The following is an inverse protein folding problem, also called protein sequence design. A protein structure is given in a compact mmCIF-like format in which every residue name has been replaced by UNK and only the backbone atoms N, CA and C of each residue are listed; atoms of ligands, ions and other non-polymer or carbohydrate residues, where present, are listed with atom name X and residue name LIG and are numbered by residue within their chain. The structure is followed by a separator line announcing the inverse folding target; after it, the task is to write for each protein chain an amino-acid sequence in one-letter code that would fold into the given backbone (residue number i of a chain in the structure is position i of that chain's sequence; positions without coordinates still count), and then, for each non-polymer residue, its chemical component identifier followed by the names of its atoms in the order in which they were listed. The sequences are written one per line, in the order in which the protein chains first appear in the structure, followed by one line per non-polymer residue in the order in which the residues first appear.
data_IF_929048618051
#
_entry.id   IF_929048618051
#
_cell.length_a   1.000
_cell.length_b   1.000
_cell.length_c   1.000
_cell.angle_alpha   90.00
_cell.angle_beta   90.00
_cell.angle_gamma   90.00
#
_symmetry.space_group_name_H-M   'P 1'
#
loop_
_entity.id
_entity.type
_entity.pdbx_description
1 polymer ?
#
# COMPACT_ATOMS: atom_id res chain seq x y z
N UNK A 1 12.19 -20.91 66.44
CA UNK A 1 12.86 -22.07 66.99
C UNK A 1 12.56 -23.55 66.29
N UNK A 2 14.21 -23.75 66.41
CA UNK A 2 14.23 -25.14 65.84
C UNK A 2 14.10 -25.86 64.40
N UNK A 3 14.81 -26.18 63.55
CA UNK A 3 15.51 -27.21 63.52
C UNK A 3 14.92 -28.56 63.35
N UNK A 4 15.51 -29.24 62.06
CA UNK A 4 16.86 -29.84 61.28
C UNK A 4 16.50 -31.08 60.60
N UNK A 5 17.01 -30.82 59.81
CA UNK A 5 18.70 -32.11 59.14
C UNK A 5 17.67 -33.46 59.00
N UNK A 6 17.81 -33.86 58.15
CA UNK A 6 18.86 -35.23 57.46
C UNK A 6 18.64 -35.27 55.86
N UNK A 7 19.38 -35.47 55.13
CA UNK A 7 20.62 -36.14 54.96
C UNK A 7 21.07 -37.87 55.14
N UNK A 8 21.49 -38.67 53.51
CA UNK A 8 21.51 -40.12 53.54
C UNK A 8 21.92 -39.54 51.66
N UNK A 9 23.29 -40.09 51.46
CA UNK A 9 23.70 -41.02 51.13
C UNK A 9 23.90 -42.13 50.08
N UNK A 10 24.81 -42.01 49.72
CA UNK A 10 25.39 -42.61 48.00
C UNK A 10 25.00 -44.11 47.75
N UNK A 11 25.10 -44.77 46.84
CA UNK A 11 26.19 -45.89 46.23
C UNK A 11 26.28 -45.84 44.80
N UNK A 12 27.64 -45.97 44.66
CA UNK A 12 28.30 -46.05 43.28
C UNK A 12 28.30 -47.52 42.49
N UNK A 13 28.03 -47.26 41.47
CA UNK A 13 28.59 -48.94 40.66
C UNK A 13 29.03 -48.45 39.36
N UNK A 14 30.58 -48.68 39.06
CA UNK A 14 30.54 -48.84 37.91
C UNK A 14 30.75 -49.76 37.44
N UNK A 15 30.41 -50.00 36.05
CA UNK A 15 30.41 -50.91 34.95
C UNK A 15 30.82 -50.25 33.88
N UNK A 16 32.37 -50.47 33.49
CA UNK A 16 32.86 -50.28 32.17
C UNK A 16 32.75 -51.25 31.07
N UNK A 17 32.49 -50.67 30.13
CA UNK A 17 32.37 -51.45 28.52
C UNK A 17 32.53 -50.44 27.23
N UNK A 18 33.99 -50.81 26.89
CA UNK A 18 34.26 -50.39 25.90
C UNK A 18 33.77 -50.75 24.16
N UNK A 19 33.32 -50.05 23.52
CA UNK A 19 33.72 -50.18 22.07
C UNK A 19 33.66 -48.94 21.07
N UNK A 20 34.30 -49.01 20.52
CA UNK A 20 34.61 -48.29 18.94
C UNK A 20 33.82 -47.46 18.66
N UNK A 21 34.61 -45.76 18.15
CA UNK A 21 34.43 -45.47 16.56
C UNK A 21 33.82 -44.99 15.81
N UNK A 22 33.07 -44.11 16.16
CA UNK A 22 32.85 -43.43 14.29
C UNK A 22 31.84 -41.74 14.58
N UNK A 23 33.28 -40.98 14.68
CA UNK A 23 32.61 -39.38 14.17
C UNK A 23 31.89 -39.35 12.73
N UNK A 24 30.95 -38.79 13.34
CA UNK A 24 30.29 -37.63 12.28
C UNK A 24 30.36 -36.90 12.37
N UNK A 25 31.70 -35.81 11.73
CA UNK A 25 31.54 -34.32 12.12
C UNK A 25 30.37 -33.61 11.75
N UNK A 26 30.05 -33.78 12.75
CA UNK A 26 28.53 -32.09 12.89
C UNK A 26 29.02 -30.32 12.29
N UNK A 27 28.87 -30.64 11.30
CA UNK A 27 28.99 -29.05 10.67
C UNK A 27 27.87 -28.29 10.98
N UNK A 28 28.12 -27.81 12.46
CA UNK A 28 26.93 -26.37 12.70
C UNK A 28 26.90 -25.34 11.80
N UNK A 29 25.99 -25.65 10.52
CA UNK A 29 25.63 -24.74 9.91
C UNK A 29 24.84 -23.75 10.81
N UNK A 30 25.40 -22.70 11.08
CA UNK A 30 24.68 -21.72 12.03
C UNK A 30 23.47 -21.09 11.00
N UNK A 31 22.42 -21.24 10.67
CA UNK A 31 21.34 -20.64 10.10
C UNK A 31 21.35 -19.22 10.46
N UNK A 32 21.62 -17.76 9.54
CA UNK A 32 21.68 -16.52 9.93
C UNK A 32 19.66 -17.02 9.81
N UNK A 33 18.80 -16.10 10.56
CA UNK A 33 17.69 -15.79 10.46
C UNK A 33 17.26 -15.34 9.02
N UNK A 34 16.63 -15.86 8.20
CA UNK A 34 15.96 -15.16 7.49
C UNK A 34 14.75 -14.27 7.20
N UNK A 35 15.67 -12.97 6.73
CA UNK A 35 14.67 -11.82 6.63
C UNK A 35 13.56 -12.30 5.76
N UNK A 36 12.08 -12.44 6.45
CA UNK A 36 11.16 -13.05 5.86
C UNK A 36 10.59 -11.82 4.32
N UNK A 37 11.47 -12.69 3.16
CA UNK A 37 11.30 -12.53 2.18
C UNK A 37 9.83 -12.62 1.38
N UNK A 38 8.85 -11.57 1.54
CA UNK A 38 7.41 -11.27 1.00
C UNK A 38 7.74 -12.10 -0.63
N UNK A 39 6.74 -13.07 -0.55
CA UNK A 39 7.39 -13.96 -2.00
C UNK A 39 6.45 -12.82 -3.11
N UNK A 40 7.08 -13.12 -4.38
CA UNK A 40 6.82 -12.29 -5.42
C UNK A 40 5.26 -13.10 -5.83
N UNK A 41 4.19 -12.15 -5.68
CA UNK A 41 3.17 -13.08 -6.49
C UNK A 41 2.96 -12.75 -8.15
N UNK A 42 2.34 -13.54 -8.72
CA UNK A 42 2.60 -13.73 -10.44
C UNK A 42 0.77 -13.75 -10.36
N UNK A 43 0.09 -13.84 -9.38
CA UNK A 43 -1.84 -14.27 -9.56
C UNK A 43 -2.33 -12.93 -10.22
N UNK A 44 -1.84 -11.83 -10.77
CA UNK A 44 -2.28 -10.58 -11.01
C UNK A 44 -3.54 -10.53 -12.34
N UNK A 45 -4.47 -10.96 -11.86
CA UNK A 45 -5.94 -10.66 -12.99
C UNK A 45 -6.12 -9.49 -13.70
N UNK A 46 -6.24 -9.06 -14.42
CA UNK A 46 -6.53 -7.99 -15.42
C UNK A 46 -8.26 -8.45 -15.47
N UNK A 47 -9.14 -7.27 -15.87
CA UNK A 47 -10.38 -6.87 -16.15
C UNK A 47 -10.14 -7.19 -17.86
N UNK A 48 -11.97 -7.11 -18.01
CA UNK A 48 -12.14 -7.59 -19.78
C UNK A 48 -11.53 -5.60 -20.32
N UNK A 49 -11.71 -5.04 -19.59
CA UNK A 49 -11.26 -3.41 -19.74
C UNK A 49 -9.41 -3.22 -20.10
N UNK A 50 -8.95 -4.06 -20.05
CA UNK A 50 -7.65 -4.31 -20.64
C UNK A 50 -6.83 -4.57 -21.66
N UNK A 51 -8.42 -5.78 -22.35
CA UNK A 51 -8.35 -6.22 -23.73
C UNK A 51 -6.58 -6.88 -23.72
N UNK A 52 -6.58 -7.09 -25.15
CA UNK A 52 -5.25 -7.10 -26.25
C UNK A 52 -4.65 -6.11 -26.01
N UNK A 53 -3.37 -5.58 -26.03
CA UNK A 53 -2.48 -4.35 -26.04
C UNK A 53 -1.62 -5.09 -26.55
N UNK A 54 -0.77 -4.25 -27.86
CA UNK A 54 0.09 -4.07 -28.56
C UNK A 54 1.29 -3.74 -27.79
N UNK A 55 2.44 -3.81 -27.95
CA UNK A 55 3.52 -3.39 -27.41
C UNK A 55 3.98 -2.07 -27.98
N UNK A 56 4.08 -1.05 -27.40
CA UNK A 56 4.59 0.06 -27.84
C UNK A 56 5.94 0.26 -27.97
N UNK A 57 6.60 0.20 -28.96
CA UNK A 57 8.02 -0.05 -29.34
C UNK A 57 9.01 1.37 -28.80
N UNK A 58 8.34 2.63 -28.80
CA UNK A 58 8.76 4.02 -28.48
C UNK A 58 9.08 3.79 -26.99
N UNK A 59 7.82 3.37 -26.30
CA UNK A 59 7.51 3.27 -24.96
C UNK A 59 8.70 2.55 -23.91
N UNK A 60 8.87 1.02 -24.87
CA UNK A 60 9.99 -0.18 -24.48
C UNK A 60 11.22 0.87 -24.69
N UNK A 61 11.72 0.95 -26.03
CA UNK A 61 13.17 1.50 -26.28
C UNK A 61 13.56 2.60 -25.01
N UNK A 62 12.66 3.74 -24.43
CA UNK A 62 12.81 4.11 -23.05
C UNK A 62 13.11 3.63 -21.75
N UNK A 63 12.82 2.28 -21.68
CA UNK A 63 13.50 1.26 -20.22
C UNK A 63 14.67 1.22 -20.20
N UNK A 64 15.05 1.38 -18.61
CA UNK A 64 16.32 1.12 -18.93
C UNK A 64 16.30 -0.42 -19.47
N UNK A 65 17.95 -0.37 -19.33
CA UNK A 65 18.37 -1.95 -20.34
C UNK A 65 18.06 -2.86 -19.01
N UNK A 66 18.49 -3.16 -17.65
CA UNK A 66 18.65 -3.83 -16.80
C UNK A 66 16.78 -4.42 -16.61
N UNK A 67 15.65 -3.30 -16.75
CA UNK A 67 14.75 -3.66 -16.53
C UNK A 67 13.78 -4.66 -17.79
N UNK A 68 14.41 -3.64 -18.76
CA UNK A 68 14.06 -4.12 -20.33
C UNK A 68 14.65 -5.74 -20.62
N UNK A 69 15.88 -5.94 -20.47
CA UNK A 69 16.42 -7.15 -20.30
C UNK A 69 15.78 -8.06 -19.90
N UNK A 70 15.68 -7.99 -18.33
CA UNK A 70 15.11 -8.57 -17.16
C UNK A 70 13.94 -9.24 -17.74
N UNK A 71 12.68 -8.26 -18.50
CA UNK A 71 11.44 -8.58 -19.15
C UNK A 71 10.29 -8.71 -18.26
N UNK A 72 10.73 -8.18 -16.88
CA UNK A 72 9.71 -7.99 -15.92
C UNK A 72 10.07 -6.43 -15.40
N UNK A 73 8.58 -6.44 -14.95
CA UNK A 73 8.02 -5.11 -14.02
C UNK A 73 8.04 -5.52 -12.56
N UNK A 74 8.87 -5.35 -11.78
CA UNK A 74 8.51 -5.51 -10.41
C UNK A 74 7.84 -4.48 -9.73
N UNK A 75 6.55 -4.34 -8.98
CA UNK A 75 5.65 -3.78 -8.76
C UNK A 75 5.89 -3.74 -6.87
N UNK A 76 6.00 -2.69 -6.12
CA UNK A 76 5.61 -3.19 -4.92
C UNK A 76 4.07 -2.77 -4.51
N UNK A 77 3.06 -2.97 -3.57
CA UNK A 77 1.55 -2.34 -3.44
C UNK A 77 1.47 -3.59 -2.06
N UNK A 78 0.11 -3.03 -1.80
CA UNK A 78 -0.98 -3.47 -0.72
C UNK A 78 -2.04 -3.95 -1.22
N UNK A 79 -2.04 -5.26 -1.27
CA UNK A 79 -2.96 -6.30 -1.88
C UNK A 79 -4.39 -6.15 -0.51
N UNK A 80 -4.72 -5.03 -0.13
CA UNK A 80 -5.75 -5.38 1.04
C UNK A 80 -6.55 -3.73 0.69
N UNK A 81 -6.79 -3.46 -0.51
CA UNK A 81 -6.97 -1.73 -0.78
C UNK A 81 -8.19 -2.07 -1.89
N UNK A 82 -9.35 -2.34 -1.74
CA UNK A 82 -10.16 -2.25 -2.69
C UNK A 82 -10.83 -1.07 -2.81
N UNK A 83 -11.27 -0.25 -3.98
CA UNK A 83 -10.80 -0.97 -5.33
C UNK A 83 -9.81 -0.84 -5.98
N UNK A 84 -8.79 -0.66 -5.50
CA UNK A 84 -7.18 0.03 -6.25
C UNK A 84 -6.41 -1.61 -6.47
N UNK A 85 -6.21 -2.26 -5.32
CA UNK A 85 -4.96 -3.35 -4.95
C UNK A 85 -5.87 -4.36 -4.27
N UNK A 86 -6.44 -5.59 -4.46
CA UNK A 86 -6.93 -6.27 -3.43
C UNK A 86 -6.98 -7.99 -3.76
N UNK A 87 -6.71 -8.46 -2.60
CA UNK A 87 -6.48 -10.21 -2.98
C UNK A 87 -8.13 -10.66 -2.85
N UNK A 88 -8.45 -11.46 -4.01
CA UNK A 88 -9.71 -11.62 -4.08
C UNK A 88 -9.70 -13.64 -4.23
N UNK A 89 -9.70 -14.13 -3.35
CA UNK A 89 -9.22 -16.00 -3.67
C UNK A 89 -7.38 -15.47 -3.76
N UNK A 90 -7.31 -16.46 -4.74
CA UNK A 90 -5.69 -16.92 -4.91
C UNK A 90 -5.44 -15.45 -5.51
N UNK A 91 -6.28 -14.26 -6.28
CA UNK A 91 -5.81 -13.42 -7.31
C UNK A 91 -5.63 -12.34 -6.78
N UNK A 92 -4.64 -10.78 -7.45
CA UNK A 92 -4.82 -9.40 -7.25
C UNK A 92 -5.55 -9.53 -8.49
N UNK A 93 -6.58 -8.46 -7.84
CA UNK A 93 -7.51 -7.92 -9.11
C UNK A 93 -7.36 -6.31 -8.19
N UNK A 94 -8.24 -5.10 -9.37
CA UNK A 94 -8.37 -3.66 -8.78
C UNK A 94 -8.20 -2.64 -9.81
N UNK A 95 -8.34 -1.90 -9.53
CA UNK A 95 -8.11 -0.63 -10.58
C UNK A 95 -6.45 -0.74 -10.64
N UNK A 96 -5.86 -0.80 -9.87
CA UNK A 96 -4.55 -0.36 -9.97
C UNK A 96 -3.84 -1.86 -10.63
N UNK A 97 -4.63 -3.44 -10.47
CA UNK A 97 -4.21 -4.51 -11.02
C UNK A 97 -4.11 -4.12 -12.48
N UNK A 98 -5.50 -3.54 -13.16
CA UNK A 98 -5.37 -3.11 -14.60
C UNK A 98 -5.06 -2.47 -15.28
N UNK A 99 -4.34 -1.32 -14.31
CA UNK A 99 -3.25 -0.08 -14.64
C UNK A 99 -2.08 -0.91 -15.04
N UNK A 100 -1.47 -2.14 -13.76
CA UNK A 100 0.21 -1.87 -13.88
C UNK A 100 0.15 -3.65 -15.35
N UNK A 101 -1.18 -3.73 -15.59
CA UNK A 101 -0.99 -4.87 -16.60
C UNK A 101 -1.14 -4.14 -17.94
N UNK A 102 -2.11 -2.97 -17.74
CA UNK A 102 -2.10 -2.40 -19.15
C UNK A 102 -0.88 -1.98 -19.39
N UNK A 103 0.05 -1.10 -18.41
CA UNK A 103 1.12 -0.59 -18.87
C UNK A 103 2.20 -1.24 -18.61
N UNK A 104 1.95 -2.86 -18.27
CA UNK A 104 3.35 -3.93 -18.59
C UNK A 104 3.37 -4.10 -19.65
N UNK A 105 2.16 -4.61 -20.60
CA UNK A 105 1.98 -5.41 -22.12
C UNK A 105 2.51 -4.11 -22.69
N UNK A 106 1.95 -2.66 -22.03
CA UNK A 106 2.11 -1.67 -22.86
C UNK A 106 4.05 -1.58 -23.68
N UNK A 107 4.49 -1.56 -22.16
CA UNK A 107 6.16 -1.80 -22.40
C UNK A 107 6.60 -3.42 -22.67
N UNK A 108 5.70 -4.04 -23.24
CA UNK A 108 6.38 -5.56 -23.32
C UNK A 108 6.90 -6.34 -22.54
N UNK A 109 6.46 -6.36 -20.80
CA UNK A 109 7.01 -6.48 -19.93
C UNK A 109 5.99 -7.47 -18.79
N UNK A 110 6.21 -8.43 -18.56
CA UNK A 110 5.35 -9.32 -17.50
C UNK A 110 5.72 -8.38 -15.69
N UNK A 111 4.22 -8.14 -15.18
CA UNK A 111 4.28 -8.40 -13.97
C UNK A 111 4.77 -8.65 -13.06
N UNK A 112 5.29 -8.03 -11.49
CA UNK A 112 4.93 -9.09 -10.51
C UNK A 112 4.98 -8.22 -9.54
N UNK A 113 4.11 -8.61 -8.62
CA UNK A 113 3.55 -7.80 -7.67
C UNK A 113 4.19 -8.10 -6.29
N UNK A 114 4.88 -7.10 -5.25
CA UNK A 114 5.48 -7.59 -4.04
C UNK A 114 4.23 -7.20 -2.74
N UNK A 115 3.42 -7.86 -2.62
CA UNK A 115 2.60 -7.45 -1.39
C UNK A 115 3.73 -6.35 -0.36
N UNK A 116 3.21 -5.43 -0.21
CA UNK A 116 4.21 -4.37 0.63
C UNK A 116 3.20 -3.28 1.46
N UNK A 117 3.13 -3.22 2.75
CA UNK A 117 2.54 -3.01 4.24
C UNK A 117 2.95 -0.89 3.29
N UNK A 118 1.82 0.03 3.16
CA UNK A 118 1.81 1.28 2.71
C UNK A 118 3.14 2.07 3.05
N UNK A 119 2.88 2.20 4.28
CA UNK A 119 4.20 2.45 5.26
C UNK A 119 5.40 2.34 4.53
N UNK A 120 5.69 1.28 3.46
CA UNK A 120 7.53 0.33 3.59
C UNK A 120 7.40 0.67 2.25
N UNK A 121 6.16 0.98 1.27
CA UNK A 121 6.63 1.21 -0.13
C UNK A 121 7.62 2.32 0.07
N UNK A 122 8.32 3.64 0.11
CA UNK A 122 9.22 4.53 -0.11
C UNK A 122 10.90 3.41 -0.02
N UNK A 123 10.58 3.05 1.50
CA UNK A 123 11.97 1.98 1.52
C UNK A 123 12.12 1.30 0.68
N UNK A 124 10.79 0.32 0.00
CA UNK A 124 11.14 -0.78 -1.09
C UNK A 124 11.29 -0.17 -2.30
N UNK A 125 11.29 1.12 -2.47
CA UNK A 125 11.90 1.80 -4.01
C UNK A 125 13.23 2.35 -3.41
N UNK A 126 13.78 2.68 -2.69
CA UNK A 126 15.19 3.50 -2.45
C UNK A 126 15.90 2.36 -1.80
N UNK A 127 15.66 0.90 -1.58
CA UNK A 127 16.47 -0.38 -1.18
C UNK A 127 16.45 -0.89 -2.43
N UNK A 128 15.57 -0.59 -3.62
CA UNK A 128 15.49 -1.73 -5.01
C UNK A 128 15.11 -2.51 -5.11
N UNK A 129 13.80 -3.12 -3.84
CA UNK A 129 12.99 -4.35 -3.91
C UNK A 129 12.16 -4.21 -5.10
N UNK A 130 11.58 -3.22 -5.27
CA UNK A 130 10.90 -2.78 -6.49
C UNK A 130 11.09 -1.89 -7.18
N UNK A 131 11.08 -1.85 -8.93
CA UNK A 131 11.10 -0.64 -9.57
C UNK A 131 10.11 0.33 -9.45
N UNK A 132 8.75 0.26 -9.40
CA UNK A 132 7.34 1.01 -9.16
C UNK A 132 6.77 0.82 -7.76
N UNK A 133 6.31 1.43 -7.50
CA UNK A 133 5.16 1.29 -5.89
C UNK A 133 3.64 2.06 -6.46
N UNK A 134 2.74 1.18 -6.03
CA UNK A 134 1.56 1.74 -6.94
C UNK A 134 0.59 1.29 -5.63
N UNK A 135 -0.03 2.09 -4.85
CA UNK A 135 -0.48 0.99 -3.91
C UNK A 135 -2.11 2.85 -3.44
N UNK A 136 -2.87 2.96 -3.87
CA UNK A 136 -3.25 4.45 -4.05
C UNK A 136 -2.52 5.26 -3.76
N UNK A 137 -1.44 5.62 -4.23
CA UNK A 137 -0.28 6.10 -3.77
C UNK A 137 0.21 7.42 -3.92
N UNK A 138 -0.46 8.45 -3.18
CA UNK A 138 -0.63 10.06 -3.66
C UNK A 138 0.28 10.26 -3.31
N UNK A 139 0.55 11.02 -4.51
CA UNK A 139 1.88 12.42 -4.73
C UNK A 139 1.97 13.24 -3.67
N UNK A 140 2.95 13.84 -3.12
CA UNK A 140 2.90 14.86 -1.62
C UNK A 140 4.53 15.43 -1.82
N UNK A 141 4.95 16.75 -1.50
CA UNK A 141 5.87 17.19 -1.56
C UNK A 141 6.59 16.51 -0.81
N UNK A 142 6.16 15.67 0.54
CA UNK A 142 7.15 15.32 1.33
C UNK A 142 7.50 14.09 0.88
N UNK A 143 6.74 13.60 -0.18
CA UNK A 143 7.41 11.81 -0.47
C UNK A 143 8.22 12.30 -2.08
N UNK A 144 7.71 13.53 -2.60
CA UNK A 144 8.68 14.32 -3.47
C UNK A 144 10.22 14.34 -3.08
N UNK A 145 10.26 14.45 -1.75
CA UNK A 145 11.99 14.71 -1.61
C UNK A 145 12.83 13.37 -1.70
N UNK A 146 12.20 12.18 -1.15
CA UNK A 146 12.83 10.98 -1.30
C UNK A 146 12.44 10.15 -2.86
N UNK A 147 11.28 10.48 -3.44
CA UNK A 147 10.95 9.44 -4.86
C UNK A 147 10.36 10.59 -6.00
N UNK A 148 10.27 9.73 -6.75
CA UNK A 148 9.43 10.95 -8.21
C UNK A 148 8.01 9.90 -8.42
N UNK A 149 7.07 10.59 -8.73
CA UNK A 149 5.70 9.81 -9.21
C UNK A 149 5.27 10.47 -10.89
N UNK A 150 5.24 9.31 -11.47
CA UNK A 150 4.32 9.26 -12.71
C UNK A 150 2.73 9.52 -11.98
N UNK A 151 2.31 10.78 -12.47
CA UNK A 151 0.75 10.91 -12.01
C UNK A 151 0.34 10.27 -12.93
N UNK A 152 -1.25 9.29 -12.69
CA UNK A 152 -1.96 8.51 -13.39
C UNK A 152 -3.42 8.77 -13.28
N UNK A 153 -3.88 9.47 -11.90
CA UNK A 153 -5.33 9.70 -11.39
C UNK A 153 -5.31 10.95 -10.58
N UNK A 154 -6.83 11.58 -10.75
CA UNK A 154 -6.66 12.48 -9.48
C UNK A 154 -7.35 11.73 -8.19
N UNK A 155 -7.49 12.77 -7.41
CA UNK A 155 -6.95 11.73 -5.87
C UNK A 155 -7.80 12.79 -5.08
N UNK A 156 -9.12 12.63 -4.06
CA UNK A 156 -9.55 13.39 -3.13
C UNK A 156 -9.97 13.04 -2.15
N UNK A 157 -9.91 13.61 -0.68
CA UNK A 157 -9.95 12.64 0.49
C UNK A 157 -11.24 13.09 0.80
N UNK A 158 -12.39 12.15 2.16
CA UNK A 158 -13.59 12.30 2.48
C UNK A 158 -12.99 11.76 3.97
N UNK A 159 -14.71 11.47 4.40
CA UNK A 159 -14.80 11.05 5.62
C UNK A 159 -15.82 9.81 6.05
N UNK A 160 -15.10 8.49 6.52
CA UNK A 160 -16.57 7.70 6.77
C UNK A 160 -16.49 7.03 8.11
N UNK A 161 -17.86 7.89 8.41
CA UNK A 161 -18.58 7.83 9.88
C UNK A 161 -19.15 6.56 10.33
N UNK A 162 -19.74 6.27 10.88
CA UNK A 162 -20.77 5.15 11.73
C UNK A 162 -22.41 5.81 11.30
N UNK A 163 -23.12 4.78 10.80
CA UNK A 163 -24.29 5.54 10.33
C UNK A 163 -25.46 6.34 11.68
N UNK A 164 -25.60 7.63 10.76
CA UNK A 164 -26.75 8.66 11.42
C UNK A 164 -25.52 9.54 11.51
N UNK A 165 -24.30 9.46 11.20
CA UNK A 165 -22.79 10.47 11.89
C UNK A 165 -23.32 10.81 13.36
N UNK A 166 -23.33 9.80 14.59
CA UNK A 166 -23.24 10.69 15.96
C UNK A 166 -22.55 11.47 16.56
N UNK A 167 -21.23 11.43 16.09
CA UNK A 167 -20.42 12.61 15.81
C UNK A 167 -20.31 14.09 15.31
N UNK A 168 -21.22 14.03 14.51
CA UNK A 168 -21.39 15.33 13.66
C UNK A 168 -19.99 15.93 13.07
N UNK A 169 -18.92 14.83 12.62
CA UNK A 169 -17.77 15.36 11.54
C UNK A 169 -18.05 15.95 9.81
N UNK A 170 -18.30 16.43 9.93
CA UNK A 170 -18.58 16.76 8.34
C UNK A 170 -17.63 17.47 7.78
N UNK A 171 -16.43 17.97 8.04
CA UNK A 171 -15.12 18.80 7.52
C UNK A 171 -14.19 19.01 8.21
N UNK A 172 -12.94 19.19 7.91
CA UNK A 172 -11.69 19.11 8.90
C UNK A 172 -11.52 20.11 10.03
N UNK A 173 -12.05 21.12 10.17
CA UNK A 173 -12.40 21.82 10.77
C UNK A 173 -13.31 21.35 12.32
N UNK A 174 -14.10 20.53 11.97
CA UNK A 174 -14.83 19.78 12.93
C UNK A 174 -14.56 18.38 13.81
N UNK A 175 -12.84 18.19 13.09
CA UNK A 175 -12.32 16.88 13.65
C UNK A 175 -11.48 17.25 15.14
N UNK A 176 -11.67 18.37 15.45
CA UNK A 176 -10.90 19.10 16.64
C UNK A 176 -11.68 18.45 17.87
N UNK A 177 -11.24 17.77 18.67
CA UNK A 177 -11.34 17.04 19.96
C UNK A 177 -11.97 15.69 19.46
N UNK A 178 -12.05 15.28 18.34
CA UNK A 178 -12.48 13.79 18.22
C UNK A 178 -11.10 13.14 17.52
N UNK A 179 -11.31 12.04 18.07
CA UNK A 179 -11.04 10.84 17.48
C UNK A 179 -10.67 9.89 16.19
N UNK A 180 -9.45 10.32 15.51
CA UNK A 180 -9.70 9.64 14.23
C UNK A 180 -8.99 8.19 13.82
N UNK A 181 -9.16 7.76 12.72
CA UNK A 181 -8.39 6.23 12.28
C UNK A 181 -7.62 6.72 10.87
N UNK A 182 -6.67 6.12 10.72
CA UNK A 182 -6.23 5.77 9.20
C UNK A 182 -5.06 5.02 9.23
N UNK A 183 -4.66 4.09 7.67
CA UNK A 183 -3.55 4.19 7.47
C UNK A 183 -2.05 4.76 7.66
N UNK A 184 -1.19 3.96 8.44
CA UNK A 184 0.13 4.85 9.27
C UNK A 184 0.86 4.89 7.97
N UNK A 185 1.11 6.73 7.77
CA UNK A 185 1.75 7.37 6.49
C UNK A 185 0.64 7.84 5.69
N UNK A 186 -0.54 7.42 5.76
CA UNK A 186 -1.41 7.66 4.71
C UNK A 186 -1.57 9.55 4.72
N UNK A 187 -2.24 9.93 3.18
CA UNK A 187 -2.21 11.65 3.19
C UNK A 187 -2.88 11.87 3.93
N UNK A 188 -4.46 11.06 4.04
CA UNK A 188 -5.36 11.79 5.03
C UNK A 188 -5.06 11.86 6.48
N UNK A 189 -4.08 10.94 7.10
CA UNK A 189 -3.58 10.54 8.61
C UNK A 189 -2.59 12.13 8.31
N UNK A 190 -2.04 12.35 7.88
CA UNK A 190 -1.00 13.89 7.48
C UNK A 190 -2.05 15.10 7.91
N UNK A 191 -3.10 15.12 6.99
CA UNK A 191 -3.95 15.75 6.86
C UNK A 191 -4.52 16.14 8.33
N UNK A 192 -5.33 14.96 9.11
CA UNK A 192 -5.80 15.31 10.27
C UNK A 192 -4.78 15.41 11.28
N UNK A 193 -3.28 14.82 11.46
CA UNK A 193 -2.58 15.24 11.97
C UNK A 193 -2.07 17.04 12.05
N UNK A 194 -2.41 17.44 10.90
CA UNK A 194 -1.55 19.17 10.94
C UNK A 194 -3.20 19.96 11.04
N UNK A 195 -4.37 19.11 10.93
CA UNK A 195 -5.66 19.57 12.01
C UNK A 195 -5.61 19.73 12.76
N UNK A 196 -4.95 18.61 13.81
CA UNK A 196 -4.85 18.81 15.27
C UNK A 196 -3.74 20.11 15.80
N UNK A 197 -2.60 20.05 14.83
CA UNK A 197 -2.18 21.52 15.22
C UNK A 197 -2.92 22.52 15.35
N UNK A 198 -3.79 23.15 13.85
CA UNK A 198 -4.47 24.17 13.93
C UNK A 198 -5.21 24.17 14.85
N UNK A 199 -6.13 22.99 15.33
CA UNK A 199 -7.00 22.84 16.58
C UNK A 199 -6.35 23.69 17.99
N UNK A 200 -4.91 23.31 18.41
CA UNK A 200 -4.14 23.71 19.10
C UNK A 200 -4.45 25.25 19.20
N UNK A 201 -4.16 25.66 17.80
CA UNK A 201 -3.21 27.44 17.80
C UNK A 201 -4.66 27.76 17.91
N UNK A 202 -5.65 27.51 17.45
CA UNK A 202 -7.31 28.26 17.74
C UNK A 202 -7.72 28.03 19.10
N UNK A 203 -7.03 27.48 20.30
CA UNK A 203 -7.55 27.06 21.39
C UNK A 203 -8.56 26.04 21.49
N UNK A 204 -8.17 25.13 20.72
CA UNK A 204 -9.10 23.64 20.90
C UNK A 204 -8.77 22.79 21.23
N UNK A 205 -9.09 21.54 21.77
CA UNK A 205 -8.91 20.45 21.71
C UNK A 205 -8.22 19.51 20.26
N UNK A 206 -6.99 19.19 20.86
CA UNK A 206 -6.66 18.67 19.14
C UNK A 206 -6.72 17.38 18.66
N UNK A 207 -7.23 16.85 17.25
CA UNK A 207 -6.88 15.94 16.59
C UNK A 207 -6.40 14.70 17.30
N UNK A 208 -7.17 13.80 17.85
CA UNK A 208 -6.74 12.16 18.24
C UNK A 208 -6.44 11.21 17.01
N UNK A 209 -5.19 11.25 16.55
CA UNK A 209 -4.98 10.06 15.62
C UNK A 209 -4.64 9.52 15.81
N UNK A 210 -5.12 8.03 15.37
CA UNK A 210 -4.72 6.77 15.44
C UNK A 210 -4.56 6.28 14.30
N UNK A 211 -2.67 5.65 13.90
CA UNK A 211 -2.43 4.80 13.10
C UNK A 211 -2.43 3.39 13.04
N UNK A 212 -3.11 2.98 11.49
CA UNK A 212 -3.37 1.25 11.91
C UNK A 212 -2.33 0.62 10.74
N UNK A 213 -1.89 -0.45 11.26
CA UNK A 213 -1.22 -0.73 9.76
C UNK A 213 -1.98 -1.11 8.38
N UNK A 214 -3.47 -1.20 8.54
CA UNK A 214 -4.24 -1.58 7.14
C UNK A 214 -4.94 -0.32 7.34
N UNK A 215 -6.33 -0.10 6.46
CA UNK A 215 -7.47 0.05 6.21
C UNK A 215 -8.82 -0.83 6.94
N UNK A 216 -8.22 -2.13 6.83
CA UNK A 216 -9.26 -2.51 7.28
C UNK A 216 -9.42 -2.32 8.88
N UNK A 217 -7.90 -2.37 9.33
CA UNK A 217 -7.61 -2.26 10.83
C UNK A 217 -8.71 -0.97 11.49
N UNK A 218 -8.07 0.39 10.64
CA UNK A 218 -8.92 1.29 10.85
C UNK A 218 -10.29 1.44 11.17
N UNK A 219 -10.92 0.76 9.67
CA UNK A 219 -12.44 0.66 9.68
C UNK A 219 -13.07 -0.48 10.90
N UNK A 220 -12.28 -1.05 11.08
CA UNK A 220 -12.72 -2.44 12.54
C UNK A 220 -12.68 -1.01 13.46
N UNK A 221 -11.73 0.11 13.98
CA UNK A 221 -11.60 0.43 15.10
C UNK A 221 -12.74 1.63 14.68
N UNK A 222 -13.32 2.16 13.90
CA UNK A 222 -14.38 2.82 13.83
C UNK A 222 -16.26 2.27 13.81
N UNK A 223 -15.96 1.11 13.28
CA UNK A 223 -17.09 0.28 13.53
C UNK A 223 -17.32 -0.22 15.40
N UNK A 224 -16.33 -0.50 15.39
CA UNK A 224 -15.98 -1.09 16.93
C UNK A 224 -16.52 0.44 18.23
N UNK A 225 -16.52 1.23 17.51
CA UNK A 225 -16.60 2.89 18.34
C UNK A 225 -15.39 3.42 18.63
N UNK A 226 -14.51 3.13 18.40
CA UNK A 226 -13.09 3.32 19.28
C UNK A 226 -12.13 4.90 19.00
N UNK A 227 -12.81 5.06 17.33
CA UNK A 227 -12.54 6.18 16.89
C UNK A 227 -13.71 6.79 16.50
N UNK A 228 -14.22 8.66 16.31
CA UNK A 228 -15.35 8.67 15.21
C UNK A 228 -15.97 8.68 14.28
N UNK A 229 -14.08 9.34 13.82
CA UNK A 229 -14.34 9.12 12.05
C UNK A 229 -13.23 8.78 11.69
N UNK A 230 -12.98 8.20 10.01
CA UNK A 230 -12.08 7.29 9.31
C UNK A 230 -12.10 8.78 7.97
N UNK A 231 -11.32 9.31 7.86
CA UNK A 231 -10.66 10.11 7.12
C UNK A 231 -9.70 9.31 5.94
N UNK A 232 -10.11 9.52 5.06
CA UNK A 232 -9.71 8.30 3.60
C UNK A 232 -9.74 8.83 2.47
N UNK A 233 -9.02 8.08 1.47
CA UNK A 233 -9.72 8.65 0.21
C UNK A 233 -10.74 8.21 -0.78
N UNK A 234 -11.40 8.80 -1.43
CA UNK A 234 -12.60 8.77 -1.81
C UNK A 234 -12.96 7.45 -2.49
N UNK A 235 -12.28 7.08 -3.15
CA UNK A 235 -12.55 5.44 -3.62
C UNK A 235 -12.56 4.32 -2.51
N UNK A 236 -11.57 4.46 -1.79
CA UNK A 236 -11.95 3.19 -0.34
C UNK A 236 -12.96 4.03 0.49
N UNK A 237 -13.55 5.21 0.79
CA UNK A 237 -14.10 5.09 1.51
C UNK A 237 -15.79 4.95 0.53
N UNK A 238 -15.87 4.83 -0.24
CA UNK A 238 -16.80 4.12 -1.33
C UNK A 238 -17.23 2.60 -0.79
N UNK A 239 -15.64 1.83 -1.47
CA UNK A 239 -15.71 0.20 -0.78
C UNK A 239 -16.09 -0.35 0.25
N UNK A 240 -15.47 0.66 1.02
CA UNK A 240 -15.50 0.64 3.08
C UNK A 240 -17.57 0.74 3.17
N UNK A 241 -17.82 1.76 2.76
CA UNK A 241 -19.47 1.93 2.76
C UNK A 241 -20.48 0.72 2.30
N UNK A 242 -19.45 0.48 1.09
CA UNK A 242 -20.66 -0.78 0.01
C UNK A 242 -19.99 -2.17 1.25
N UNK A 243 -19.23 -1.90 1.79
CA UNK A 243 -19.10 -3.53 2.43
C UNK A 243 -19.32 -3.17 3.56
N UNK A 244 -20.33 -2.85 4.42
CA UNK A 244 -19.91 -1.98 5.73
C UNK A 244 -22.03 -2.65 6.26
N UNK A 245 -22.28 -3.36 4.97
CA UNK A 245 -23.97 -3.58 5.55
C UNK A 245 -25.09 -2.36 5.49
N UNK A 246 -24.35 -1.06 5.58
CA UNK A 246 -25.52 -0.15 6.31
C UNK A 246 -24.71 0.47 7.47
N UNK A 247 -23.78 -0.08 7.87
CA UNK A 247 -23.13 0.31 9.45
C UNK A 247 -22.51 1.38 8.90
N UNK A 248 -21.92 1.76 7.95
CA UNK A 248 -21.31 3.00 7.66
C UNK A 248 -22.29 3.63 6.93
N UNK A 249 -21.40 5.43 6.76
CA UNK A 249 -21.86 6.55 5.59
C UNK A 249 -20.85 7.16 5.46
N UNK A 250 -20.85 7.55 3.97
CA UNK A 250 -19.74 8.45 3.63
C UNK A 250 -20.44 10.04 3.73
N UNK A 251 -19.23 10.75 4.22
CA UNK A 251 -19.50 12.01 4.33
C UNK A 251 -19.64 12.99 3.34
N UNK A 252 -20.57 13.78 2.22
CA UNK A 252 -20.36 14.22 1.44
C UNK A 252 -19.98 15.93 1.51
N UNK A 253 -18.17 15.02 1.83
CA UNK A 253 -17.41 16.45 2.09
C UNK A 253 -16.25 16.33 1.32
N UNK A 254 -15.47 16.62 0.41
CA UNK A 254 -14.17 16.39 -0.55
C UNK A 254 -13.60 17.50 0.29
N UNK A 255 -11.58 16.98 0.30
CA UNK A 255 -10.58 17.89 0.75
C UNK A 255 -9.26 17.03 0.24
N UNK A 256 -8.38 18.16 0.03
CA UNK A 256 -7.43 17.68 -0.13
C UNK A 256 -6.38 16.98 -1.52
N UNK A 257 -7.88 18.02 -2.49
CA UNK A 257 -7.38 17.56 -3.82
C UNK A 257 -5.71 16.83 -4.08
N UNK A 258 -5.80 16.03 -5.09
CA UNK A 258 -4.47 16.02 -5.44
C UNK A 258 -3.93 14.94 -6.28
N UNK A 259 -2.93 13.99 -6.69
CA UNK A 259 -2.83 13.07 -7.42
C UNK A 259 -2.50 12.00 -7.18
N UNK A 260 -2.83 10.74 -7.88
CA UNK A 260 -2.07 9.83 -7.23
C UNK A 260 -1.19 8.98 -8.34
N UNK A 261 -0.13 8.41 -7.86
CA UNK A 261 0.80 7.97 -8.77
C UNK A 261 1.87 6.83 -8.69
N UNK A 262 2.13 6.34 -9.70
CA UNK A 262 3.22 4.91 -10.03
C UNK A 262 4.24 6.25 -8.82
N UNK A 263 4.71 5.69 -7.77
CA UNK A 263 6.48 5.84 -7.50
C UNK A 263 6.84 5.46 -7.76
N UNK A 264 8.44 5.81 -8.00
CA UNK A 264 9.62 5.33 -8.54
C UNK A 264 11.08 6.30 -7.72
N UNK A 265 11.83 5.72 -7.80
CA UNK A 265 13.16 5.78 -7.27
C UNK A 265 13.25 7.46 -8.24
N UNK A 266 14.04 8.32 -6.72
CA UNK A 266 14.39 9.60 -7.31
C UNK A 266 15.48 9.28 -8.87
N UNK A 267 15.46 10.37 -9.98
CA UNK A 267 16.57 9.92 -11.03
C UNK A 267 16.54 9.03 -11.67
N UNK A 268 15.62 8.19 -12.01
CA UNK A 268 15.18 7.11 -12.69
C UNK A 268 14.43 7.49 -14.15
N UNK A 269 15.24 8.60 -14.25
CA UNK A 269 14.69 9.19 -15.68
C UNK A 269 14.49 8.53 -17.38
N UNK A 270 15.02 7.34 -17.29
CA UNK A 270 13.79 6.31 -18.38
C UNK A 270 13.05 5.57 -18.02
N UNK A 271 13.22 4.92 -16.68
CA UNK A 271 11.48 4.45 -16.32
C UNK A 271 11.04 5.69 -16.25
N UNK A 272 10.78 6.79 -15.89
CA UNK A 272 9.74 7.74 -16.15
C UNK A 272 9.18 7.91 -17.14
N UNK A 273 9.79 8.48 -18.45
CA UNK A 273 9.89 8.52 -19.62
C UNK A 273 9.06 7.67 -20.45
N UNK A 274 9.53 5.72 -20.30
CA UNK A 274 9.37 4.93 -20.09
C UNK A 274 6.94 4.64 -20.05
N UNK A 275 7.15 5.20 -18.49
CA UNK A 275 5.71 5.09 -17.76
C UNK A 275 4.51 6.27 -18.49
N UNK A 276 5.30 7.20 -18.85
CA UNK A 276 4.35 8.14 -18.88
C UNK A 276 3.98 8.29 -20.40
N UNK A 277 4.83 7.55 -21.40
CA UNK A 277 4.79 7.16 -22.96
C UNK A 277 3.79 6.07 -22.77
N UNK A 278 3.87 4.88 -21.52
CA UNK A 278 2.74 3.65 -21.70
C UNK A 278 1.50 4.28 -21.12
N UNK A 279 1.68 4.93 -20.21
CA UNK A 279 0.28 5.70 -19.64
C UNK A 279 -0.36 6.64 -20.92
N UNK A 280 -0.08 7.61 -21.55
CA UNK A 280 -0.37 8.03 -22.72
C UNK A 280 -0.37 7.28 -23.70
N UNK A 281 -0.42 6.04 -24.23
CA UNK A 281 -0.72 5.28 -25.29
C UNK A 281 -2.06 4.54 -24.74
N UNK A 282 -1.83 4.31 -23.86
CA UNK A 282 -3.65 3.99 -23.06
C UNK A 282 -4.39 4.84 -23.18
N UNK A 283 -3.99 6.20 -22.73
CA UNK A 283 -5.41 7.61 -23.01
C UNK A 283 -5.75 7.35 -24.08
N UNK A 284 -4.85 7.51 -24.88
CA UNK A 284 -5.24 7.65 -26.53
C UNK A 284 -5.84 6.53 -27.15
N UNK A 285 -5.66 5.11 -26.88
CA UNK A 285 -6.48 4.12 -27.16
C UNK A 285 -7.55 4.07 -26.36
N UNK A 286 -8.26 4.67 -25.76
CA UNK A 286 -8.85 4.61 -24.51
C UNK A 286 -9.22 3.39 -23.87
N UNK A 287 -8.63 2.76 -23.64
CA UNK A 287 -7.98 1.58 -22.49
C UNK A 287 -8.02 2.15 -20.76
N UNK A 288 -7.63 3.16 -21.16
CA UNK A 288 -7.09 4.26 -19.74
C UNK A 288 -8.69 4.61 -18.93
N UNK A 289 -9.96 4.73 -19.95
CA UNK A 289 -10.70 5.37 -19.47
C UNK A 289 -11.87 4.30 -19.22
N UNK A 290 -11.65 3.31 -20.25
CA UNK A 290 -12.32 1.64 -20.15
C UNK A 290 -11.64 1.36 -18.35
N UNK A 291 -10.64 1.29 -18.44
CA UNK A 291 -10.29 1.00 -16.78
C UNK A 291 -11.44 1.52 -15.60
N UNK A 292 -11.37 2.75 -15.99
CA UNK A 292 -11.70 3.63 -14.79
C UNK A 292 -13.06 3.95 -14.37
N UNK A 293 -13.90 3.41 -15.84
CA UNK A 293 -15.48 3.13 -16.01
C UNK A 293 -15.57 1.82 -15.72
N UNK A 294 -14.53 0.70 -15.65
CA UNK A 294 -15.08 -0.59 -14.69
C UNK A 294 -15.03 -0.37 -13.66
N UNK A 295 -14.04 0.52 -12.61
CA UNK A 295 -14.08 0.43 -11.48
C UNK A 295 -15.48 1.60 -10.97
N UNK A 296 -16.05 2.50 -11.75
CA UNK A 296 -16.78 3.25 -11.58
C UNK A 296 -16.40 4.34 -10.86
N UNK A 297 -15.02 4.82 -11.11
CA UNK A 297 -14.14 5.38 -11.17
C UNK A 297 -13.58 7.08 -12.14
N UNK A 298 -15.19 7.01 -13.05
CA UNK A 298 -14.34 8.02 -13.99
C UNK A 298 -13.73 9.90 -13.74
N UNK A 299 -14.44 9.97 -12.60
CA UNK A 299 -14.02 11.18 -12.00
C UNK A 299 -12.40 11.64 -11.89
N UNK A 300 -11.82 10.17 -11.39
CA UNK A 300 -10.60 10.48 -11.24
C UNK A 300 -9.35 10.38 -12.73
N UNK A 301 -10.25 10.34 -13.56
CA UNK A 301 -9.59 10.81 -14.79
C UNK A 301 -8.49 12.06 -14.89
N UNK A 302 -7.28 11.87 -15.62
CA UNK A 302 -5.93 13.12 -15.99
C UNK A 302 -6.56 12.94 -17.44
N UNK A 303 -6.04 14.29 -18.09
CA UNK A 303 -5.68 14.64 -19.32
C UNK A 303 -4.64 13.98 -19.76
N UNK A 304 -3.48 14.35 -19.36
CA UNK A 304 -2.27 13.43 -19.53
C UNK A 304 -1.85 12.84 -18.13
N UNK A 305 -1.05 12.04 -18.05
CA UNK A 305 -0.27 11.96 -16.93
C UNK A 305 1.14 12.97 -17.03
N UNK A 306 1.29 13.10 -15.56
CA UNK A 306 2.43 14.08 -15.20
C UNK A 306 3.25 13.76 -14.40
N UNK A 307 4.26 13.93 -14.27
CA UNK A 307 5.67 14.11 -13.17
C UNK A 307 5.40 14.88 -12.55
N UNK A 308 5.38 14.46 -10.95
CA UNK A 308 5.21 15.16 -9.69
C UNK A 308 4.16 16.26 -9.68
N UNK A 309 3.14 15.79 -10.54
CA UNK A 309 1.82 16.99 -10.57
C UNK A 309 1.67 17.59 -9.26
N UNK A 310 1.64 16.83 -8.01
CA UNK A 310 1.05 17.60 -7.05
C UNK A 310 1.44 18.94 -6.36
N UNK A 311 0.82 20.08 -6.19
CA UNK A 311 1.38 21.13 -6.14
C UNK A 311 1.15 21.50 -4.06
#
# INVERSE_FOLDING_TARGET
MRKQFMAGLAVASLLAMTACSSTPSATSSGAAPQAGGSAAVSNLAASDAVGDLAVNSKARDLLPAAIRDRGVLKVGGETSQPPYLFTDGATIKGLEADFIVAVSKTLGLTPEITNTKFAALVTGLTSRRFDVAMANFSDTKARQEQIDFVDYAKSQQTFVVKKGNPTKVTSMEELCGHKVAGATGAKSVILATEQGKACVAAGKPSVDVQGFPTVADAQLALTNGRVDALPIEYALARAQVQASNGELELVDTYYGPGLNGAGIRKGESDLQKALLEALQTLIDDGTYQKILDKWELPAMAIEKPVVNGSK
#
